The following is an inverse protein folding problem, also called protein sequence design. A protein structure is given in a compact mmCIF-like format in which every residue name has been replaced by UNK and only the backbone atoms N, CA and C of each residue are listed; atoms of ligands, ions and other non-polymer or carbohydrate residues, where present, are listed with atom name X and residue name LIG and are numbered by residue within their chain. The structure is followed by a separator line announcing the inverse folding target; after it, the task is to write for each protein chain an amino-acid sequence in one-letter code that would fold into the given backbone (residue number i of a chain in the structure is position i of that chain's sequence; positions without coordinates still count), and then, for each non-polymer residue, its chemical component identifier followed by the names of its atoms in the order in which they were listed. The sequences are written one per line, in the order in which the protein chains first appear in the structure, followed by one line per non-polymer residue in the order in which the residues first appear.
data_IF_482150949988
#
_entry.id   IF_482150949988
#
_cell.length_a   1.000
_cell.length_b   1.000
_cell.length_c   1.000
_cell.angle_alpha   90.00
_cell.angle_beta   90.00
_cell.angle_gamma   90.00
#
_symmetry.space_group_name_H-M   'P 1'
#
loop_
_entity.id
_entity.type
_entity.pdbx_description
1 polymer ?
#
# COMPACT_ATOMS: atom_id res chain seq x y z
N UNK A 1 3.76 31.28 31.25
CA UNK A 1 4.48 31.23 30.02
C UNK A 1 3.89 30.44 28.41
N UNK A 2 3.07 31.01 27.60
CA UNK A 2 2.60 30.81 25.85
C UNK A 2 1.86 29.51 26.17
N UNK A 3 0.78 29.77 26.11
CA UNK A 3 -0.47 28.60 25.15
C UNK A 3 -0.43 28.63 24.31
N UNK A 4 0.19 27.77 23.81
CA UNK A 4 0.15 27.24 22.19
C UNK A 4 -1.33 26.68 21.68
N UNK A 5 -1.80 27.59 20.96
CA UNK A 5 -3.13 26.62 20.23
C UNK A 5 -3.07 26.01 19.11
N UNK A 6 -3.16 24.74 18.90
CA UNK A 6 -3.15 23.73 18.36
C UNK A 6 -4.61 23.86 17.73
N UNK A 7 -4.26 24.30 15.84
CA UNK A 7 -5.31 24.31 15.01
C UNK A 7 -5.06 23.64 14.12
N UNK A 8 -5.90 22.52 14.07
CA UNK A 8 -6.28 21.13 13.37
C UNK A 8 -7.07 21.42 12.52
N UNK A 9 -6.75 21.45 11.19
CA UNK A 9 -8.11 21.29 10.29
C UNK A 9 -8.32 20.21 9.60
N UNK A 10 -9.45 19.77 9.84
CA UNK A 10 -9.55 17.84 9.75
C UNK A 10 -10.82 18.05 8.65
N UNK A 11 -10.51 17.97 7.20
CA UNK A 11 -11.39 18.15 6.50
C UNK A 11 -12.59 16.76 6.40
N UNK A 12 -13.75 17.02 6.44
CA UNK A 12 -14.42 15.18 6.47
C UNK A 12 -15.48 15.52 5.71
N UNK A 13 -15.26 14.54 4.72
CA UNK A 13 -16.94 14.26 3.96
C UNK A 13 -17.58 12.76 4.46
N UNK A 14 -18.44 13.24 4.97
CA UNK A 14 -19.32 12.11 5.84
C UNK A 14 -20.10 11.70 5.13
N UNK A 15 -20.13 10.43 4.66
CA UNK A 15 -21.27 9.56 3.84
C UNK A 15 -22.29 8.68 5.15
N UNK A 16 -23.26 8.82 5.23
CA UNK A 16 -24.40 7.90 6.21
C UNK A 16 -24.49 6.91 5.19
N UNK A 17 -24.27 5.58 5.21
CA UNK A 17 -24.75 4.49 4.22
C UNK A 17 -25.03 3.55 5.92
N UNK A 18 -26.67 2.60 5.88
CA UNK A 18 -27.20 2.09 6.72
C UNK A 18 -26.13 0.99 7.14
N UNK A 19 -26.09 -0.09 8.16
CA UNK A 19 -25.83 -1.31 9.08
C UNK A 19 -26.75 -2.14 8.05
N UNK A 20 -26.01 -3.32 7.54
CA UNK A 20 -26.72 -4.25 7.28
C UNK A 20 -26.50 -5.46 8.29
N UNK A 21 -27.19 -6.16 8.60
CA UNK A 21 -27.67 -7.32 9.61
C UNK A 21 -26.21 -8.58 8.69
N UNK A 22 -25.14 -8.78 9.43
CA UNK A 22 -24.56 -10.47 8.91
C UNK A 22 -24.79 -11.52 9.22
N UNK A 23 -25.55 -12.49 8.36
CA UNK A 23 -26.15 -13.88 8.77
C UNK A 23 -25.25 -14.85 9.27
N UNK A 24 -24.37 -15.14 9.66
CA UNK A 24 -23.63 -16.11 9.76
C UNK A 24 -24.30 -17.57 9.08
N UNK A 25 -23.19 -17.71 8.24
CA UNK A 25 -23.48 -19.44 7.60
C UNK A 25 -22.47 -20.15 8.06
N UNK A 26 -22.19 -21.46 8.56
CA UNK A 26 -20.88 -21.92 9.24
C UNK A 26 -20.39 -22.58 7.64
N UNK A 27 -19.39 -22.61 6.81
CA UNK A 27 -19.21 -22.89 6.23
C UNK A 27 -17.88 -24.35 6.55
N UNK A 28 -18.98 -25.73 6.34
CA UNK A 28 -16.95 -26.69 6.36
C UNK A 28 -15.86 -26.71 5.78
N UNK A 29 -15.10 -27.01 5.55
CA UNK A 29 -14.14 -27.18 4.17
C UNK A 29 -14.40 -27.91 3.27
N UNK A 30 -14.45 -27.40 2.27
CA UNK A 30 -14.21 -27.96 1.09
C UNK A 30 -12.98 -28.53 0.70
N UNK A 31 -12.68 -29.99 0.24
CA UNK A 31 -11.00 -30.63 0.11
C UNK A 31 -11.42 -30.60 -1.34
N UNK A 32 -10.53 -29.68 -2.31
CA UNK A 32 -10.79 -29.55 -3.56
C UNK A 32 -9.53 -30.59 -4.29
N UNK A 33 -9.15 -31.71 -3.79
CA UNK A 33 -8.16 -32.46 -4.85
C UNK A 33 -8.67 -33.82 -4.94
N UNK A 34 -9.68 -33.67 -6.31
CA UNK A 34 -10.32 -34.59 -6.97
C UNK A 34 -9.14 -35.09 -8.10
N UNK A 35 -8.06 -35.60 -7.85
CA UNK A 35 -7.02 -36.07 -8.84
C UNK A 35 -7.47 -37.09 -10.17
N UNK A 36 -8.87 -37.12 -10.28
CA UNK A 36 -10.26 -38.10 -10.92
C UNK A 36 -9.26 -37.68 -13.07
N UNK A 37 -9.29 -36.12 -12.44
CA UNK A 37 -9.36 -35.97 -14.42
C UNK A 37 -7.87 -35.75 -14.94
N UNK A 38 -6.78 -36.08 -14.24
CA UNK A 38 -5.55 -36.24 -14.82
C UNK A 38 -5.45 -36.89 -16.15
N UNK A 39 -5.54 -36.19 -17.49
CA UNK A 39 -5.29 -37.07 -18.75
C UNK A 39 -3.90 -37.99 -19.10
N UNK A 40 -4.00 -39.11 -18.72
CA UNK A 40 -3.02 -39.68 -18.96
C UNK A 40 -2.41 -39.64 -20.42
N UNK A 41 -2.72 -38.65 -21.12
CA UNK A 41 -1.81 -38.46 -22.50
C UNK A 41 -1.58 -37.45 -22.64
N UNK A 42 -1.43 -36.63 -21.66
CA UNK A 42 -1.04 -34.76 -21.54
C UNK A 42 0.14 -34.96 -22.15
N UNK A 43 0.92 -34.86 -23.06
CA UNK A 43 2.46 -34.80 -23.50
C UNK A 43 2.33 -33.08 -23.46
N UNK A 44 3.38 -32.70 -22.42
CA UNK A 44 3.47 -31.27 -22.48
C UNK A 44 4.29 -30.67 -23.76
N UNK A 45 3.68 -29.89 -24.65
CA UNK A 45 3.92 -29.09 -25.96
C UNK A 45 5.05 -28.40 -25.32
N UNK A 46 6.08 -28.32 -26.30
CA UNK A 46 7.13 -27.58 -26.07
C UNK A 46 7.02 -26.46 -26.59
N UNK A 47 6.16 -25.35 -25.59
CA UNK A 47 6.66 -24.00 -26.29
C UNK A 47 7.58 -23.58 -26.77
N UNK A 48 7.86 -22.43 -27.53
CA UNK A 48 9.35 -22.17 -28.31
C UNK A 48 10.27 -21.69 -27.65
N UNK A 49 11.10 -22.29 -27.27
CA UNK A 49 12.50 -22.23 -26.18
C UNK A 49 12.39 -20.56 -26.23
N UNK A 50 11.94 -19.81 -25.20
CA UNK A 50 12.63 -18.64 -24.89
C UNK A 50 14.02 -18.54 -24.39
N UNK A 51 14.91 -17.99 -25.49
CA UNK A 51 16.60 -18.26 -24.57
C UNK A 51 16.73 -17.75 -23.05
N UNK A 52 16.85 -18.72 -22.43
CA UNK A 52 16.96 -18.30 -20.97
C UNK A 52 18.23 -17.92 -21.12
N UNK A 53 18.82 -16.51 -20.91
CA UNK A 53 20.42 -16.10 -20.71
C UNK A 53 20.53 -16.97 -19.62
N UNK A 54 21.75 -17.84 -19.15
CA UNK A 54 21.85 -18.42 -17.85
C UNK A 54 23.20 -17.67 -17.34
N UNK A 55 23.13 -17.64 -15.97
CA UNK A 55 24.15 -17.30 -14.89
C UNK A 55 25.29 -16.92 -16.01
N UNK A 56 25.69 -17.97 -16.29
CA UNK A 56 27.20 -18.01 -16.69
C UNK A 56 27.26 -16.98 -17.91
N UNK A 57 26.57 -16.59 -18.66
CA UNK A 57 26.75 -15.28 -19.51
C UNK A 57 26.97 -13.83 -18.99
N UNK A 58 27.46 -14.22 -17.59
CA UNK A 58 27.31 -12.51 -17.17
C UNK A 58 28.90 -12.49 -16.65
N UNK A 59 29.90 -13.62 -16.50
CA UNK A 59 31.06 -13.85 -15.79
C UNK A 59 32.40 -12.99 -16.17
N UNK A 60 32.28 -12.18 -17.36
CA UNK A 60 33.20 -11.07 -17.86
C UNK A 60 32.82 -10.10 -18.07
N UNK A 61 31.83 -9.26 -17.08
CA UNK A 61 31.59 -8.03 -16.82
C UNK A 61 32.18 -7.31 -15.46
N UNK A 62 33.23 -6.90 -15.47
CA UNK A 62 33.95 -5.92 -14.32
C UNK A 62 33.23 -5.16 -13.21
N UNK A 63 32.66 -5.75 -12.24
CA UNK A 63 31.68 -4.95 -11.88
C UNK A 63 32.12 -3.32 -11.33
N UNK A 64 32.32 -2.72 -11.97
CA UNK A 64 31.80 -1.52 -11.39
C UNK A 64 30.73 -0.96 -10.70
N UNK A 65 30.70 -0.20 -9.53
CA UNK A 65 29.63 0.34 -8.83
C UNK A 65 28.96 0.77 -9.62
N UNK A 66 27.53 0.40 -9.73
CA UNK A 66 26.23 1.46 -10.64
C UNK A 66 25.68 2.53 -10.34
N UNK A 67 26.78 3.57 -10.32
CA UNK A 67 26.38 4.69 -10.81
C UNK A 67 25.58 4.93 -12.57
N UNK A 68 24.74 5.42 -12.32
CA UNK A 68 23.41 5.69 -13.29
C UNK A 68 23.00 4.51 -14.44
N UNK A 69 21.49 4.80 -14.44
CA UNK A 69 20.73 4.83 -15.88
C UNK A 69 21.17 3.91 -17.15
N UNK A 70 22.12 2.99 -17.17
CA UNK A 70 22.48 1.91 -18.14
C UNK A 70 21.71 1.55 -18.56
N UNK A 71 20.35 0.62 -18.08
CA UNK A 71 19.77 -0.42 -18.76
C UNK A 71 18.18 0.74 -19.43
N UNK A 72 18.26 1.53 -19.45
CA UNK A 72 17.55 2.55 -20.02
C UNK A 72 17.75 2.68 -21.73
N UNK A 73 19.19 2.83 -21.85
CA UNK A 73 19.44 3.23 -23.07
C UNK A 73 19.67 2.18 -24.72
N UNK A 74 20.05 0.87 -24.01
CA UNK A 74 19.73 -0.29 -24.81
C UNK A 74 18.20 -0.73 -25.12
N UNK A 75 17.49 -0.21 -24.34
CA UNK A 75 15.75 -0.96 -24.55
C UNK A 75 15.63 0.15 -25.68
N UNK A 76 15.76 1.52 -24.94
CA UNK A 76 15.46 2.58 -26.48
C UNK A 76 15.71 1.99 -27.85
N UNK A 77 16.86 1.85 -27.68
CA UNK A 77 17.50 1.46 -29.71
C UNK A 77 16.97 0.41 -30.15
N UNK A 78 16.53 -0.62 -29.13
CA UNK A 78 15.84 -1.96 -29.73
C UNK A 78 14.08 -1.88 -29.49
N UNK A 79 13.54 -0.78 -29.69
CA UNK A 79 11.89 -0.50 -29.57
C UNK A 79 11.24 -1.26 -28.71
N UNK A 80 12.38 -1.93 -27.89
CA UNK A 80 11.73 -2.47 -26.53
C UNK A 80 10.86 -1.85 -25.56
N UNK A 81 9.39 -1.59 -25.61
CA UNK A 81 8.64 -0.57 -24.58
C UNK A 81 8.69 -1.45 -23.17
N UNK A 82 8.99 -0.85 -22.11
CA UNK A 82 8.28 -1.43 -21.13
C UNK A 82 7.39 -1.45 -20.60
N UNK A 83 6.13 -2.63 -20.66
CA UNK A 83 5.02 -2.57 -20.29
C UNK A 83 4.68 -2.44 -19.29
N UNK A 84 3.89 -1.17 -18.96
CA UNK A 84 3.71 -0.75 -17.49
C UNK A 84 2.95 -1.66 -16.56
N UNK A 85 3.80 -2.21 -15.31
CA UNK A 85 3.14 -3.22 -14.70
C UNK A 85 1.75 -3.00 -14.24
N UNK A 86 0.92 -3.69 -14.54
CA UNK A 86 -0.76 -3.49 -14.19
C UNK A 86 -0.69 -3.27 -13.16
N UNK A 87 -1.34 -2.11 -13.11
CA UNK A 87 -2.08 -1.13 -11.54
C UNK A 87 -3.18 -2.42 -11.10
N UNK A 88 -3.23 -2.36 -9.80
CA UNK A 88 -4.28 -2.68 -9.11
C UNK A 88 -6.00 -1.42 -9.68
N UNK A 89 -6.66 -2.58 -10.59
CA UNK A 89 -7.60 -1.91 -10.68
C UNK A 89 -8.77 -1.57 -9.59
N UNK A 90 -9.44 -0.52 -9.79
CA UNK A 90 -10.55 -0.14 -8.29
C UNK A 90 -11.65 -0.82 -8.63
N UNK A 91 -11.94 -1.61 -7.72
CA UNK A 91 -13.48 -2.07 -7.95
C UNK A 91 -14.54 -1.73 -7.88
N UNK A 92 -14.59 -0.17 -7.28
CA UNK A 92 -15.82 0.52 -7.75
C UNK A 92 -15.66 1.80 -9.77
N UNK A 93 -14.41 1.82 -9.83
CA UNK A 93 -13.81 2.19 -11.43
C UNK A 93 -14.56 0.67 -12.61
N UNK A 94 -14.15 -0.26 -11.83
CA UNK A 94 -14.64 -1.54 -12.72
C UNK A 94 -15.68 -1.72 -12.90
N UNK A 95 -16.18 -1.61 -11.90
CA UNK A 95 -17.88 -1.75 -11.67
C UNK A 95 -18.65 -0.24 -12.64
N UNK A 96 -18.57 0.30 -12.85
CA UNK A 96 -18.71 1.34 -13.70
C UNK A 96 -18.35 1.40 -15.22
N UNK A 97 -17.05 1.18 -15.50
CA UNK A 97 -16.33 0.61 -16.53
C UNK A 97 -17.52 -0.53 -17.12
N UNK A 98 -17.74 -1.33 -16.61
CA UNK A 98 -18.35 -2.47 -16.83
C UNK A 98 -20.00 -2.14 -17.33
N UNK A 99 -20.65 -1.21 -16.47
CA UNK A 99 -21.80 -0.71 -16.25
C UNK A 99 -22.06 0.28 -17.45
N UNK A 100 -21.33 0.90 -17.90
CA UNK A 100 -21.34 2.05 -18.88
C UNK A 100 -21.36 1.32 -20.36
N UNK A 101 -20.91 -0.13 -20.55
CA UNK A 101 -20.54 -1.03 -21.90
C UNK A 101 -21.92 -1.13 -22.00
N UNK A 102 -22.99 -1.12 -21.23
CA UNK A 102 -24.53 -2.15 -21.03
C UNK A 102 -25.27 -0.48 -21.43
N UNK A 103 -24.77 0.61 -21.92
CA UNK A 103 -25.56 1.55 -22.54
C UNK A 103 -26.57 2.08 -21.64
N UNK A 104 -25.90 2.63 -20.63
CA UNK A 104 -26.94 2.87 -19.52
C UNK A 104 -27.12 5.14 -19.40
N UNK A 105 -28.40 5.36 -19.27
CA UNK A 105 -28.50 6.38 -19.03
C UNK A 105 -28.32 6.80 -17.59
N UNK A 106 -27.13 8.25 -17.58
CA UNK A 106 -26.41 8.79 -16.13
C UNK A 106 -26.83 9.61 -15.40
N UNK A 107 -28.20 9.98 -15.90
CA UNK A 107 -28.85 10.84 -14.88
C UNK A 107 -29.86 10.64 -13.78
N UNK A 108 -30.15 9.21 -13.87
CA UNK A 108 -30.90 8.53 -12.77
C UNK A 108 -30.31 7.10 -12.56
N UNK A 109 -28.73 6.59 -12.43
CA UNK A 109 -28.36 5.75 -12.35
C UNK A 109 -27.54 5.23 -11.01
N UNK A 110 -27.92 4.74 -10.13
CA UNK A 110 -27.00 4.56 -8.73
C UNK A 110 -25.71 4.27 -8.49
N UNK A 111 -25.28 3.36 -10.03
CA UNK A 111 -24.06 3.30 -10.04
C UNK A 111 -22.72 4.43 -10.60
N UNK A 112 -23.33 5.28 -11.34
CA UNK A 112 -23.02 6.25 -12.51
C UNK A 112 -22.86 7.69 -11.27
N UNK A 113 -24.26 7.50 -10.17
CA UNK A 113 -24.13 8.50 -9.12
C UNK A 113 -23.09 8.29 -8.53
N UNK A 114 -22.89 6.84 -7.95
CA UNK A 114 -21.73 6.54 -7.02
C UNK A 114 -20.07 6.62 -7.51
N UNK A 115 -20.29 6.27 -8.70
CA UNK A 115 -18.71 6.50 -9.36
C UNK A 115 -18.41 8.18 -9.47
N UNK A 116 -19.42 9.20 -9.59
CA UNK A 116 -19.07 10.57 -10.05
C UNK A 116 -18.37 11.19 -8.44
N UNK A 117 -19.50 10.73 -7.41
CA UNK A 117 -19.25 10.92 -5.90
C UNK A 117 -17.48 10.01 -5.61
N UNK A 118 -17.44 8.69 -6.15
CA UNK A 118 -16.01 8.32 -5.77
C UNK A 118 -15.19 9.01 -6.45
N UNK A 119 -15.17 9.85 -7.72
CA UNK A 119 -14.28 9.97 -8.76
C UNK A 119 -14.00 12.04 -7.92
N UNK A 120 -15.14 12.19 -7.73
CA UNK A 120 -14.93 13.49 -6.95
C UNK A 120 -13.88 13.87 -5.51
N UNK A 121 -14.17 12.71 -5.13
CA UNK A 121 -13.50 12.05 -3.64
C UNK A 121 -12.10 11.73 -3.64
N UNK A 122 -11.62 11.28 -5.22
CA UNK A 122 -10.28 10.85 -4.96
C UNK A 122 -9.63 11.96 -5.68
N UNK A 123 -10.30 12.43 -7.23
CA UNK A 123 -9.57 14.13 -7.45
C UNK A 123 -9.35 15.17 -6.15
N UNK A 124 -10.03 15.36 -5.45
CA UNK A 124 -9.94 16.31 -4.06
C UNK A 124 -8.93 16.08 -3.55
N UNK A 125 -8.58 14.51 -3.14
CA UNK A 125 -7.86 13.72 -2.25
C UNK A 125 -6.68 14.08 -3.03
N UNK A 126 -6.55 13.45 -4.18
CA UNK A 126 -5.12 13.99 -4.58
C UNK A 126 -4.73 15.25 -4.65
N UNK A 127 -5.53 16.55 -5.07
CA UNK A 127 -5.31 17.56 -5.03
C UNK A 127 -4.51 18.09 -3.67
N UNK A 128 -5.47 18.02 -2.87
CA UNK A 128 -4.94 17.92 -1.47
C UNK A 128 -3.29 17.24 -1.29
N UNK A 129 -3.45 16.00 -1.57
CA UNK A 129 -2.06 15.33 -1.75
C UNK A 129 -0.57 15.92 -2.14
N UNK A 130 -1.23 16.38 -3.67
CA UNK A 130 -0.17 17.41 -4.27
C UNK A 130 0.31 19.12 -3.87
N UNK A 131 -0.56 19.34 -3.36
CA UNK A 131 -0.50 20.49 -2.13
C UNK A 131 0.28 20.70 -1.22
N UNK A 132 0.32 19.35 -0.51
CA UNK A 132 0.83 19.26 0.79
C UNK A 132 2.24 18.67 -0.38
N UNK A 133 2.57 18.02 -0.84
CA UNK A 133 3.97 17.50 -1.55
C UNK A 133 4.51 18.46 -2.42
N UNK A 134 3.79 19.98 -2.81
CA UNK A 134 4.72 20.81 -3.49
C UNK A 134 4.75 22.03 -2.93
N UNK A 135 4.12 22.18 -1.78
CA UNK A 135 4.40 23.35 -0.69
C UNK A 135 5.68 23.43 -0.06
N UNK A 136 6.26 24.44 0.01
CA UNK A 136 7.48 24.53 1.00
C UNK A 136 7.08 24.09 2.56
N UNK A 137 7.27 23.59 3.60
CA UNK A 137 7.32 22.75 4.54
C UNK A 137 8.40 23.89 5.56
N UNK A 138 7.64 24.40 6.43
CA UNK A 138 8.21 25.02 7.68
C UNK A 138 9.13 24.04 8.20
N UNK A 139 10.38 24.35 9.39
CA UNK A 139 11.14 23.68 10.03
C UNK A 139 10.25 23.28 10.92
N UNK A 140 8.98 23.17 11.43
CA UNK A 140 8.75 22.97 12.64
C UNK A 140 7.24 22.09 12.17
N UNK A 141 7.35 21.61 11.03
CA UNK A 141 6.28 21.00 10.02
C UNK A 141 6.71 19.66 9.50
N UNK A 142 6.27 18.07 9.74
CA UNK A 142 6.79 17.04 8.80
C UNK A 142 5.11 16.42 8.26
N UNK A 143 5.67 15.86 7.15
CA UNK A 143 4.54 15.66 6.07
C UNK A 143 5.29 14.22 5.95
N UNK A 144 4.53 13.14 5.94
CA UNK A 144 5.03 11.81 5.80
C UNK A 144 3.51 10.83 4.76
N UNK A 145 3.83 10.42 3.60
CA UNK A 145 3.04 9.46 3.03
C UNK A 145 3.19 7.60 3.58
N UNK A 146 2.37 6.81 4.36
CA UNK A 146 2.77 6.00 5.40
C UNK A 146 1.69 5.10 4.85
N UNK A 147 2.91 3.75 3.98
CA UNK A 147 2.60 2.60 3.40
C UNK A 147 2.70 1.23 4.57
N UNK A 148 1.88 0.28 4.88
CA UNK A 148 2.46 -0.64 5.22
C UNK A 148 3.02 -1.85 4.19
N UNK A 149 4.32 -2.11 4.27
CA UNK A 149 4.44 -3.35 3.75
C UNK A 149 3.87 -4.90 3.25
N UNK A 150 3.87 -5.22 2.39
CA UNK A 150 3.26 -6.75 2.45
C UNK A 150 4.24 -7.59 3.62
N UNK A 151 4.02 -8.07 3.98
CA UNK A 151 4.54 -9.21 5.56
C UNK A 151 6.00 -9.58 4.50
N UNK A 152 6.88 -9.14 5.34
CA UNK A 152 8.08 -9.66 5.02
C UNK A 152 8.28 -11.44 5.72
N UNK A 153 8.85 -12.03 4.72
CA UNK A 153 9.14 -13.73 5.67
C UNK A 153 10.91 -13.61 5.59
N UNK A 154 11.46 -13.69 6.11
CA UNK A 154 12.80 -13.49 7.31
C UNK A 154 13.28 -15.24 7.48
N UNK A 155 14.56 -15.66 7.05
CA UNK A 155 15.30 -15.19 5.92
C UNK A 155 14.94 -15.01 4.43
N UNK A 156 15.44 -14.22 3.58
CA UNK A 156 14.94 -14.85 2.42
C UNK A 156 15.39 -16.12 1.72
N UNK A 157 14.78 -16.69 1.86
CA UNK A 157 15.08 -18.05 0.63
C UNK A 157 14.73 -18.06 -0.70
N UNK A 158 15.31 -18.40 -1.68
CA UNK A 158 15.43 -18.56 -2.98
C UNK A 158 14.78 -20.22 -3.16
N UNK A 159 14.87 -20.80 -2.58
CA UNK A 159 14.92 -22.72 -2.61
C UNK A 159 13.59 -22.98 -2.60
N UNK A 160 13.65 -23.71 -3.34
CA UNK A 160 12.02 -24.85 -2.58
C UNK A 160 11.65 -25.16 -1.30
N UNK A 161 12.68 -25.94 -0.55
CA UNK A 161 12.47 -26.15 0.59
C UNK A 161 11.93 -25.02 1.37
N UNK A 162 11.58 -23.93 1.18
CA UNK A 162 11.33 -22.52 1.84
C UNK A 162 9.88 -22.29 2.22
N UNK A 163 9.19 -23.31 1.02
CA UNK A 163 7.67 -23.26 1.04
C UNK A 163 7.25 -24.22 2.20
N UNK A 164 8.56 -25.08 2.81
CA UNK A 164 8.15 -26.24 3.82
C UNK A 164 8.46 -26.09 5.09
N UNK A 165 9.15 -24.95 5.44
CA UNK A 165 9.70 -24.07 6.50
C UNK A 165 8.76 -23.32 7.27
N UNK A 166 8.46 -22.96 7.99
CA UNK A 166 8.44 -21.65 8.91
C UNK A 166 9.02 -20.63 8.51
N UNK A 167 8.85 -19.61 7.97
CA UNK A 167 9.89 -18.52 8.32
C UNK A 167 8.94 -16.78 9.27
N UNK A 168 10.43 -16.15 9.89
CA UNK A 168 9.99 -15.48 10.26
C UNK A 168 9.27 -14.35 9.85
N UNK A 169 7.71 -13.54 10.26
CA UNK A 169 7.13 -13.14 9.73
C UNK A 169 7.56 -11.35 10.51
N UNK A 170 8.04 -10.65 9.61
CA UNK A 170 8.20 -9.16 10.16
C UNK A 170 7.55 -7.90 8.94
N UNK A 171 6.89 -7.54 10.14
CA UNK A 171 5.87 -6.22 9.23
C UNK A 171 6.75 -4.64 9.50
N UNK A 172 6.61 -4.08 8.20
CA UNK A 172 7.14 -3.02 8.25
C UNK A 172 6.37 -1.71 7.80
N UNK A 173 6.42 -0.78 8.38
CA UNK A 173 5.23 0.62 8.52
C UNK A 173 6.18 1.62 7.80
N UNK A 174 6.38 2.27 6.39
CA UNK A 174 6.76 3.32 6.09
C UNK A 174 6.54 4.45 6.02
N UNK A 175 7.12 5.34 6.49
CA UNK A 175 6.91 6.75 6.40
C UNK A 175 7.60 7.13 5.73
N UNK A 176 7.40 7.67 3.96
CA UNK A 176 8.33 8.34 3.43
C UNK A 176 7.77 10.00 3.63
N UNK A 177 8.64 10.68 3.54
CA UNK A 177 8.95 12.03 3.38
C UNK A 177 8.36 12.39 2.45
N UNK A 178 7.16 13.31 2.31
CA UNK A 178 7.05 13.72 1.17
C UNK A 178 8.01 15.24 0.76
N UNK A 179 9.05 15.82 1.91
CA UNK A 179 9.81 16.90 1.70
C UNK A 179 11.09 16.12 2.16
N UNK A 180 12.60 16.67 2.07
CA UNK A 180 13.73 15.88 2.03
C UNK A 180 14.45 15.48 3.25
N UNK A 181 13.49 15.00 4.22
CA UNK A 181 13.58 14.94 5.71
C UNK A 181 13.72 13.06 5.69
N UNK A 182 14.42 12.53 4.57
CA UNK A 182 14.50 11.48 4.89
C UNK A 182 13.44 10.23 5.25
N UNK A 183 13.43 8.69 5.14
CA UNK A 183 12.18 8.02 5.19
C UNK A 183 12.64 7.24 6.59
N UNK A 184 11.53 6.92 7.33
CA UNK A 184 11.78 6.41 8.67
C UNK A 184 10.86 5.05 8.66
N UNK A 185 11.52 4.00 8.56
CA UNK A 185 10.77 2.75 8.18
C UNK A 185 10.81 2.26 9.90
N UNK A 186 9.69 1.89 10.80
CA UNK A 186 9.47 0.95 11.92
C UNK A 186 9.25 -0.49 11.60
N UNK A 187 10.16 -1.48 11.81
CA UNK A 187 10.15 -2.63 11.81
C UNK A 187 9.45 -3.36 12.67
N UNK A 188 8.95 -4.31 13.19
CA UNK A 188 8.78 -5.34 14.38
C UNK A 188 8.58 -7.11 13.87
N UNK A 189 8.74 -7.61 14.39
CA UNK A 189 8.48 -8.90 14.23
C UNK A 189 7.05 -9.84 15.12
N UNK A 190 7.29 -10.56 14.33
CA UNK A 190 5.62 -10.99 15.52
C UNK A 190 5.63 -12.07 16.47
N UNK A 191 7.13 -12.05 16.99
CA UNK A 191 7.59 -12.32 18.58
C UNK A 191 7.03 -11.44 19.01
N UNK A 192 7.51 -10.40 18.84
CA UNK A 192 7.08 -9.19 19.49
C UNK A 192 5.98 -8.46 19.63
N UNK A 193 4.97 -8.34 18.44
CA UNK A 193 4.16 -7.79 18.39
C UNK A 193 3.35 -8.63 16.94
N UNK A 194 1.74 -8.22 16.83
CA UNK A 194 1.08 -8.53 15.53
C UNK A 194 0.86 -7.77 14.67
N UNK A 195 0.05 -7.66 13.55
CA UNK A 195 -0.58 -6.69 13.17
C UNK A 195 -1.60 -6.02 13.42
N UNK A 196 -1.92 -5.73 14.71
CA UNK A 196 -3.06 -5.24 15.06
C UNK A 196 -3.69 -3.47 15.06
N UNK A 197 -4.81 -3.16 14.94
CA UNK A 197 -4.89 -1.51 14.78
C UNK A 197 -3.71 -0.60 15.65
N UNK A 198 -3.42 -1.80 17.35
CA UNK A 198 -3.26 -0.66 17.99
C UNK A 198 -1.74 -1.15 17.86
N UNK A 199 -0.96 -2.01 17.20
CA UNK A 199 0.85 -2.15 16.87
C UNK A 199 0.70 -1.26 16.03
N UNK A 200 -0.16 -0.97 14.58
CA UNK A 200 0.07 0.08 13.42
C UNK A 200 -0.09 1.26 14.56
N UNK A 201 -1.06 1.59 15.36
CA UNK A 201 -0.89 2.67 16.42
C UNK A 201 0.64 3.26 17.12
N UNK A 202 1.37 2.19 17.74
CA UNK A 202 2.47 2.68 18.27
C UNK A 202 3.74 2.89 17.40
N UNK A 203 3.73 2.44 15.94
CA UNK A 203 4.64 2.75 14.90
C UNK A 203 4.09 4.37 14.69
N UNK A 204 2.77 4.77 14.50
CA UNK A 204 2.94 6.60 14.68
C UNK A 204 3.62 6.94 15.86
N UNK A 205 3.23 6.76 17.18
CA UNK A 205 3.57 7.12 18.82
C UNK A 205 5.33 7.25 18.25
N UNK A 206 5.78 6.05 18.13
CA UNK A 206 7.25 6.12 17.98
C UNK A 206 7.75 6.91 17.13
N UNK A 207 7.20 7.15 15.48
CA UNK A 207 7.56 8.37 14.57
C UNK A 207 7.55 9.64 15.19
N UNK A 208 6.22 10.20 16.32
CA UNK A 208 5.92 11.26 16.49
C UNK A 208 7.02 11.04 17.44
N UNK A 209 6.83 10.50 18.84
CA UNK A 209 7.82 10.82 19.92
C UNK A 209 9.03 10.54 19.72
N UNK A 210 9.56 10.17 18.88
CA UNK A 210 11.07 10.17 18.21
C UNK A 210 11.47 11.21 17.58
N UNK A 211 10.46 12.29 17.17
CA UNK A 211 10.74 13.64 16.54
C UNK A 211 11.84 14.72 16.80
N UNK A 212 12.31 15.32 16.73
CA UNK A 212 12.96 16.59 17.14
C UNK A 212 11.84 17.43 17.52
N UNK A 213 12.22 18.00 18.57
CA UNK A 213 11.42 19.05 19.68
C UNK A 213 10.98 20.13 19.06
N UNK A 214 11.99 20.43 17.60
CA UNK A 214 10.85 21.38 16.49
C UNK A 214 9.71 20.95 16.05
N UNK A 215 9.44 19.93 15.61
CA UNK A 215 8.89 19.48 14.92
C UNK A 215 6.99 19.93 15.95
N UNK A 216 6.05 20.31 15.51
CA UNK A 216 4.92 20.68 16.14
C UNK A 216 3.63 20.41 15.31
N UNK A 217 3.88 20.30 14.11
CA UNK A 217 2.76 20.02 13.25
C UNK A 217 2.94 18.35 12.15
N UNK A 218 2.43 17.35 12.35
CA UNK A 218 1.98 16.20 11.74
C UNK A 218 1.40 16.07 10.23
N UNK A 219 1.86 15.99 9.50
CA UNK A 219 0.57 15.40 8.39
C UNK A 219 0.94 14.21 8.05
N UNK A 220 -0.39 13.27 8.12
CA UNK A 220 0.13 12.02 7.38
C UNK A 220 -0.95 11.70 6.27
N UNK A 221 -0.31 11.34 5.19
CA UNK A 221 -1.07 10.57 4.03
C UNK A 221 -1.32 9.29 3.99
N UNK A 222 -2.48 8.47 4.60
CA UNK A 222 -2.44 7.06 4.95
C UNK A 222 -3.41 6.70 4.15
N UNK A 223 -2.92 4.97 3.57
CA UNK A 223 -4.28 4.21 2.96
C UNK A 223 -5.79 4.35 3.18
N UNK A 224 -6.88 3.91 2.82
CA UNK A 224 -8.19 3.88 3.33
C UNK A 224 -8.45 2.41 3.80
N UNK A 225 -7.27 1.67 4.15
CA UNK A 225 -7.36 0.49 4.85
C UNK A 225 -7.96 0.28 6.23
N UNK A 226 -9.61 -0.27 6.43
CA UNK A 226 -9.99 -0.23 7.66
C UNK A 226 -9.39 -1.00 8.83
N UNK A 227 -8.06 -1.93 8.59
CA UNK A 227 -7.51 -2.64 9.15
C UNK A 227 -6.94 -2.23 9.98
N UNK A 228 -6.20 -1.50 9.41
CA UNK A 228 -4.63 -0.54 9.66
C UNK A 228 -5.14 0.89 10.19
N UNK A 229 -5.87 1.54 8.83
CA UNK A 229 -5.56 3.12 9.58
C UNK A 229 -6.92 4.18 9.60
N UNK A 230 -7.56 3.40 8.52
CA UNK A 230 -9.58 3.43 8.97
C UNK A 230 -9.87 3.09 9.80
N UNK A 231 -9.91 2.90 11.35
CA UNK A 231 -10.59 2.66 12.47
C UNK A 231 -10.12 3.63 13.72
N UNK A 232 -11.24 3.20 14.49
CA UNK A 232 -11.20 3.89 15.87
C UNK A 232 -10.03 4.20 16.58
N UNK A 233 -9.23 2.60 16.92
CA UNK A 233 -7.78 2.76 17.74
C UNK A 233 -6.79 3.61 17.04
N UNK A 234 -6.81 4.17 15.79
CA UNK A 234 -5.74 4.83 15.22
C UNK A 234 -5.79 6.47 15.49
N UNK A 235 -7.48 6.70 15.55
CA UNK A 235 -7.96 8.06 15.95
C UNK A 235 -7.98 8.69 17.09
N UNK A 236 -8.06 7.57 18.46
CA UNK A 236 -8.01 7.75 19.36
C UNK A 236 -7.00 7.89 20.34
N UNK A 237 -6.19 6.96 19.60
CA UNK A 237 -4.90 7.19 19.61
C UNK A 237 -3.79 8.47 18.92
N UNK A 238 -4.42 9.10 18.48
CA UNK A 238 -3.73 10.92 17.73
C UNK A 238 -4.38 11.83 18.80
N UNK A 239 -5.88 11.54 19.29
CA UNK A 239 -6.43 12.41 20.29
C UNK A 239 -5.48 12.31 21.75
N UNK A 240 -5.16 11.25 21.97
CA UNK A 240 -4.27 10.75 22.71
C UNK A 240 -3.37 11.21 22.58
N UNK A 241 -1.92 10.90 21.59
CA UNK A 241 -1.15 11.84 21.77
C UNK A 241 -1.32 13.49 21.67
N UNK A 242 -1.80 13.88 20.86
CA UNK A 242 -1.91 15.83 20.87
C UNK A 242 -2.43 16.11 22.07
N UNK A 243 -2.90 15.32 22.71
CA UNK A 243 -3.49 15.74 24.26
C UNK A 243 -2.87 15.64 25.66
N UNK A 244 -2.04 14.37 25.40
CA UNK A 244 -1.05 13.68 26.73
C UNK A 244 0.51 13.79 26.15
N UNK A 245 0.80 14.63 24.86
CA UNK A 245 2.26 14.62 24.88
C UNK A 245 3.02 15.81 25.82
N UNK A 246 3.55 15.36 26.52
CA UNK A 246 4.25 16.03 27.52
C UNK A 246 6.06 16.35 27.12
#
# INVERSE_FOLDING_TARGET
MSRGKFITSLCITERNEPLEERQQHDEEPISDYDDSDADPNYEPSVSPRRKKIKFSDFDDVSLAPLKNRQPLKKVNENNIGFKKPSQDECAQCLKHKVHIIRQCDASSCKICCQFENHKKSYTEARQHYENDSNQEVMQDEKVYAVDMQKVLLLPKMSTKESFFVSRLVVFNETFASLHKDGNICVMWHEAIRGRSATDVASAYYNVIKNSDNVTKKFTFWVDNCSAQNKNWTLYSAFATFVNFSK
#
